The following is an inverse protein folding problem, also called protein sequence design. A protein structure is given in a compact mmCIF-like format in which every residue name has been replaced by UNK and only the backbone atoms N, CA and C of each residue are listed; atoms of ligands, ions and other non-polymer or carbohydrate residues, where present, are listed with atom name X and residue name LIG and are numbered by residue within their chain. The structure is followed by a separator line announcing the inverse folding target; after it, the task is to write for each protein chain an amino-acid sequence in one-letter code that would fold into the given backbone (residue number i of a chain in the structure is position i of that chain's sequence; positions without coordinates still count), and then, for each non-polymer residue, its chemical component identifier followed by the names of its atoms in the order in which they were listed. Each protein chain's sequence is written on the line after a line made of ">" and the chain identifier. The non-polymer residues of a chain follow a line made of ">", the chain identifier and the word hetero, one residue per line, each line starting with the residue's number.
data_IF_651915505309
#
_entry.id   IF_651915505309
#
_cell.length_a   1.000
_cell.length_b   1.000
_cell.length_c   1.000
_cell.angle_alpha   90.00
_cell.angle_beta   90.00
_cell.angle_gamma   90.00
#
_symmetry.space_group_name_H-M   'P 1'
#
loop_
_entity.id
_entity.type
_entity.pdbx_description
1 polymer ?
#
# COMPACT_ATOMS: atom_id res chain seq x y z
N UNK A 1 -18.15 41.72 -9.65
CA UNK A 1 -18.92 40.46 -9.72
C UNK A 1 -18.07 39.49 -9.93
N UNK A 2 -17.51 39.84 -11.17
CA UNK A 2 -16.65 39.11 -11.91
C UNK A 2 -15.60 38.39 -11.28
N UNK A 3 -14.90 38.67 -10.29
CA UNK A 3 -13.73 38.49 -9.48
C UNK A 3 -13.87 36.95 -8.36
N UNK A 4 -14.68 36.87 -8.59
CA UNK A 4 -15.18 35.69 -7.87
C UNK A 4 -15.07 34.63 -7.81
N UNK A 5 -15.19 34.30 -9.51
CA UNK A 5 -14.91 33.42 -10.30
C UNK A 5 -13.84 32.64 -10.70
N UNK A 6 -13.06 33.46 -10.89
CA UNK A 6 -11.43 32.94 -11.03
C UNK A 6 -11.08 32.36 -9.81
N UNK A 7 -11.11 33.00 -9.25
CA UNK A 7 -10.46 32.10 -7.44
C UNK A 7 -10.88 30.99 -7.27
N UNK A 8 -11.98 30.44 -7.32
CA UNK A 8 -12.72 29.05 -7.29
C UNK A 8 -12.05 27.97 -8.45
N UNK A 9 -11.40 28.18 -9.58
CA UNK A 9 -11.28 27.49 -10.48
C UNK A 9 -9.77 27.04 -9.95
N UNK A 10 -8.95 28.35 -9.73
CA UNK A 10 -7.36 27.95 -9.38
C UNK A 10 -7.18 27.51 -8.42
N UNK A 11 -7.82 27.27 -7.24
CA UNK A 11 -8.18 26.34 -5.75
C UNK A 11 -8.56 24.77 -6.34
N UNK A 12 -8.99 24.57 -7.12
CA UNK A 12 -9.51 23.52 -7.85
C UNK A 12 -8.32 22.61 -8.63
N UNK A 13 -7.84 23.67 -9.21
CA UNK A 13 -6.35 22.69 -9.49
C UNK A 13 -4.96 22.44 -8.94
N UNK A 14 -5.37 22.71 -8.11
CA UNK A 14 -4.09 23.03 -6.27
C UNK A 14 -4.57 22.06 -6.04
N UNK A 15 -5.28 21.48 -5.23
CA UNK A 15 -6.15 20.65 -4.95
C UNK A 15 -5.82 18.88 -5.66
N UNK A 16 -5.71 18.73 -6.87
CA UNK A 16 -5.54 17.45 -7.68
C UNK A 16 -3.91 17.01 -7.21
N UNK A 17 -3.09 17.58 -7.36
CA UNK A 17 -1.43 17.40 -7.39
C UNK A 17 -1.35 16.87 -5.48
N UNK A 18 -1.95 17.79 -4.67
CA UNK A 18 -1.97 17.54 -3.02
C UNK A 18 -2.71 16.16 -2.88
N UNK A 19 -4.16 15.90 -3.35
CA UNK A 19 -4.71 14.61 -3.25
C UNK A 19 -3.36 13.38 -3.83
N UNK A 20 -2.85 13.08 -4.79
CA UNK A 20 -1.82 12.74 -5.50
C UNK A 20 -0.92 12.33 -4.49
N UNK A 21 -0.04 13.32 -4.21
CA UNK A 21 1.09 12.74 -3.01
C UNK A 21 1.01 12.44 -1.83
N UNK A 22 -0.80 13.01 -1.33
CA UNK A 22 -1.69 12.48 -0.21
C UNK A 22 -1.96 11.01 0.08
N UNK A 23 -1.53 10.29 -1.66
CA UNK A 23 -2.35 9.36 -1.10
C UNK A 23 -1.25 8.20 -0.82
N UNK A 24 0.14 8.95 -0.65
CA UNK A 24 1.20 8.23 -1.18
C UNK A 24 1.79 8.12 0.89
N UNK A 25 1.84 9.51 1.38
CA UNK A 25 2.15 9.90 2.76
C UNK A 25 0.93 9.10 3.61
N UNK A 26 -0.03 9.60 2.71
CA UNK A 26 -1.78 8.97 3.84
C UNK A 26 -1.32 7.09 4.02
N UNK A 27 -0.98 6.52 3.02
CA UNK A 27 -0.56 4.81 2.84
C UNK A 27 0.33 4.73 4.36
N UNK A 28 1.10 5.66 4.26
CA UNK A 28 3.08 5.15 5.25
C UNK A 28 2.30 5.30 6.43
N UNK A 29 1.67 6.49 6.65
CA UNK A 29 0.99 7.04 7.95
C UNK A 29 0.40 5.67 8.55
N UNK A 30 -0.50 5.15 7.66
CA UNK A 30 -2.06 4.58 7.96
C UNK A 30 -1.31 3.06 8.17
N UNK A 31 -0.23 2.90 7.22
CA UNK A 31 0.82 1.04 7.30
C UNK A 31 1.67 1.52 8.95
N UNK A 32 2.17 2.59 9.40
CA UNK A 32 2.91 2.79 10.44
C UNK A 32 1.68 2.88 11.93
N UNK A 33 0.55 2.90 12.11
CA UNK A 33 -0.52 2.62 12.50
C UNK A 33 -1.30 1.54 12.71
N UNK A 34 -1.10 0.97 12.02
CA UNK A 34 -1.06 -0.54 11.62
C UNK A 34 -0.34 -1.49 11.98
N UNK A 35 1.14 -1.17 11.78
CA UNK A 35 2.35 -2.00 12.29
C UNK A 35 2.38 -1.98 14.05
N UNK A 36 2.25 -0.71 14.47
CA UNK A 36 2.09 -0.55 15.73
C UNK A 36 1.09 -1.43 16.73
N UNK A 37 -0.42 -1.34 15.63
CA UNK A 37 -1.58 -2.21 16.25
C UNK A 37 -1.11 -3.75 15.97
N UNK A 38 -0.15 -4.17 15.10
CA UNK A 38 0.04 -5.21 15.34
C UNK A 38 1.40 -5.76 16.21
N UNK A 39 2.25 -5.36 16.23
CA UNK A 39 3.04 -5.08 17.39
C UNK A 39 2.18 -5.46 18.74
N UNK A 40 2.32 -6.46 19.29
CA UNK A 40 1.06 -6.55 20.47
C UNK A 40 2.21 -6.37 21.30
N UNK A 41 3.09 -6.49 21.90
CA UNK A 41 4.18 -6.89 22.56
C UNK A 41 5.43 -5.39 22.83
N UNK A 42 4.93 -4.67 21.54
CA UNK A 42 4.90 -3.17 21.37
C UNK A 42 6.91 -3.31 21.84
N UNK A 43 7.58 -4.28 21.12
CA UNK A 43 9.07 -4.15 20.89
C UNK A 43 9.44 -3.79 19.44
N UNK A 44 8.52 -3.00 19.00
CA UNK A 44 8.89 -2.21 17.87
C UNK A 44 9.30 -2.64 16.17
N UNK A 45 9.68 -4.44 16.79
CA UNK A 45 9.10 -5.48 15.57
C UNK A 45 8.11 -6.64 15.48
N UNK A 46 7.77 -6.42 13.79
CA UNK A 46 7.05 -8.00 14.35
C UNK A 46 7.41 -9.51 14.02
N UNK A 47 6.56 -10.38 14.32
CA UNK A 47 6.79 -11.94 14.62
C UNK A 47 6.12 -12.34 13.17
N UNK A 48 6.43 -13.55 13.12
CA UNK A 48 5.62 -14.54 12.48
C UNK A 48 4.01 -14.45 13.10
N UNK A 49 4.25 -14.73 14.39
CA UNK A 49 2.73 -14.85 14.85
C UNK A 49 1.90 -14.12 15.15
N UNK A 50 2.96 -12.80 15.33
CA UNK A 50 1.66 -11.49 15.10
C UNK A 50 1.20 -11.15 14.17
N UNK A 51 1.96 -11.26 12.40
CA UNK A 51 1.39 -11.25 11.46
C UNK A 51 0.45 -12.12 11.05
N UNK A 52 0.54 -13.18 11.31
CA UNK A 52 -0.55 -14.52 11.07
C UNK A 52 -1.78 -14.14 12.15
N UNK A 53 -1.61 -13.79 13.20
CA UNK A 53 -2.95 -13.41 14.09
C UNK A 53 -3.87 -12.02 13.46
N UNK A 54 -2.81 -11.42 13.13
CA UNK A 54 -3.38 -9.88 12.20
C UNK A 54 -4.30 -10.41 11.30
N UNK A 55 -3.60 -11.36 10.17
CA UNK A 55 -4.28 -11.48 8.86
C UNK A 55 -5.46 -12.98 9.31
N UNK A 56 -5.51 -13.55 10.53
CA UNK A 56 -6.98 -14.17 11.19
C UNK A 56 -7.60 -12.82 11.42
N UNK A 57 -7.12 -11.87 12.15
CA UNK A 57 -8.23 -11.18 12.58
C UNK A 57 -9.22 -10.43 11.33
N UNK A 58 -8.27 -10.51 10.02
CA UNK A 58 -8.61 -9.76 9.19
C UNK A 58 -10.06 -10.33 8.19
N UNK A 59 -10.55 -11.92 8.62
CA UNK A 59 -11.35 -12.85 8.53
C UNK A 59 -12.74 -12.23 9.12
N UNK A 60 -13.27 -12.20 8.46
CA UNK A 60 -15.04 -11.66 9.20
C UNK A 60 -15.73 -13.21 8.41
N UNK A 61 -16.91 -12.91 9.46
CA UNK A 61 -17.99 -14.00 9.89
C UNK A 61 -17.99 -14.77 8.91
N UNK A 62 -17.62 -13.96 7.53
CA UNK A 62 -18.55 -15.13 6.40
C UNK A 62 -17.15 -15.42 5.56
N UNK A 63 -16.08 -14.91 5.72
CA UNK A 63 -14.95 -15.22 4.98
C UNK A 63 -13.50 -15.75 6.41
N UNK A 64 -13.77 -16.72 6.96
CA UNK A 64 -13.17 -16.63 8.02
C UNK A 64 -11.41 -17.49 7.42
N UNK A 65 -10.29 -16.74 7.65
CA UNK A 65 -9.10 -17.11 7.34
C UNK A 65 -8.56 -18.58 8.13
N UNK A 66 -8.68 -19.54 8.12
CA UNK A 66 -8.14 -20.61 9.02
C UNK A 66 -6.55 -20.33 9.24
N UNK A 67 -5.90 -21.42 10.01
CA UNK A 67 -4.70 -21.55 11.15
C UNK A 67 -3.71 -21.68 9.53
N UNK A 68 -4.12 -22.80 8.85
CA UNK A 68 -2.90 -23.21 7.30
C UNK A 68 -2.75 -21.85 6.50
N UNK A 69 -4.23 -21.21 6.30
CA UNK A 69 -4.06 -20.14 5.37
C UNK A 69 -3.49 -18.61 5.70
N UNK A 70 -3.70 -18.74 7.12
CA UNK A 70 -2.72 -17.29 7.99
C UNK A 70 -1.49 -17.75 7.92
N UNK A 71 -1.18 -18.60 8.31
CA UNK A 71 0.34 -19.10 8.22
C UNK A 71 1.25 -19.21 6.89
N UNK A 72 0.68 -19.20 5.88
CA UNK A 72 0.95 -19.32 4.79
C UNK A 72 0.94 -17.65 3.72
N UNK A 73 -0.13 -17.21 4.17
CA UNK A 73 0.28 -15.65 3.94
C UNK A 73 0.86 -15.01 4.62
N UNK A 74 1.22 -15.41 6.16
CA UNK A 74 2.38 -14.56 6.55
C UNK A 74 3.93 -15.26 6.21
N UNK A 75 4.26 -16.14 5.88
CA UNK A 75 5.10 -16.38 5.32
C UNK A 75 5.39 -16.01 4.02
N UNK A 76 4.61 -15.41 3.14
CA UNK A 76 4.99 -15.19 1.86
C UNK A 76 5.18 -13.71 2.48
N UNK A 77 4.39 -12.86 3.20
CA UNK A 77 4.76 -11.67 3.29
C UNK A 77 5.98 -11.46 4.15
N UNK A 78 6.25 -12.24 5.06
CA UNK A 78 7.17 -12.03 6.05
C UNK A 78 8.38 -12.22 4.81
N UNK A 79 8.47 -13.13 4.17
CA UNK A 79 9.83 -13.72 2.96
C UNK A 79 9.71 -12.16 2.46
N UNK A 80 8.78 -11.09 1.56
CA UNK A 80 9.04 -10.14 1.44
C UNK A 80 9.53 -9.06 2.18
N UNK A 81 9.38 -9.07 3.50
CA UNK A 81 8.89 -7.87 4.19
C UNK A 81 10.73 -7.78 5.17
N UNK A 82 11.06 -9.16 5.27
CA UNK A 82 12.21 -9.61 6.42
C UNK A 82 13.29 -9.45 5.49
N UNK A 83 14.09 -8.29 4.87
CA UNK A 83 14.85 -8.08 3.72
C UNK A 83 16.36 -8.87 4.24
N UNK A 84 16.65 -8.41 5.92
CA UNK A 84 17.94 -9.15 6.42
C UNK A 84 17.64 -10.50 7.28
N UNK A 85 16.48 -11.01 6.58
CA UNK A 85 16.46 -12.68 7.23
C UNK A 85 16.53 -12.96 8.97
N UNK A 86 16.42 -11.96 9.74
CA UNK A 86 16.39 -12.32 11.02
C UNK A 86 15.17 -12.79 11.92
N UNK A 87 13.91 -13.31 11.10
CA UNK A 87 13.10 -13.57 11.89
C UNK A 87 12.20 -12.73 12.37
N UNK A 88 12.53 -11.26 12.15
CA UNK A 88 11.85 -10.05 12.79
C UNK A 88 11.62 -9.02 11.75
N UNK A 89 10.45 -8.45 11.57
CA UNK A 89 10.18 -7.32 10.61
C UNK A 89 10.21 -5.71 11.57
N UNK A 90 11.12 -5.21 11.23
CA UNK A 90 11.05 -3.98 11.46
C UNK A 90 10.13 -2.87 11.01
N UNK A 91 9.45 -2.19 11.72
CA UNK A 91 8.90 -0.74 10.93
C UNK A 91 9.57 0.03 9.46
N UNK A 92 10.97 -0.23 9.39
CA UNK A 92 11.55 0.62 8.36
C UNK A 92 11.54 -0.60 7.05
N UNK A 93 11.80 -1.77 7.44
CA UNK A 93 11.96 -3.04 6.46
C UNK A 93 9.97 -2.82 6.20
N UNK A 94 9.25 -2.74 6.88
CA UNK A 94 7.82 -3.35 6.68
C UNK A 94 7.63 -1.62 5.39
N UNK A 95 8.15 -0.08 5.71
CA UNK A 95 7.93 0.64 4.96
C UNK A 95 8.71 0.94 3.64
N UNK A 96 9.96 0.00 3.86
CA UNK A 96 10.35 -0.53 2.43
C UNK A 96 9.78 -1.23 1.47
N UNK A 97 9.11 -2.62 2.13
CA UNK A 97 8.17 -3.23 1.35
C UNK A 97 7.32 -2.52 0.50
N UNK A 98 6.71 -1.25 1.47
CA UNK A 98 5.58 -0.51 1.14
C UNK A 98 5.73 0.57 -0.34
N UNK A 99 6.49 0.68 -0.09
CA UNK A 99 7.31 1.82 -0.93
C UNK A 99 7.79 1.04 -2.28
N UNK A 100 8.33 -0.24 -2.16
CA UNK A 100 8.65 -0.85 -3.13
C UNK A 100 7.62 -1.56 -3.97
N UNK A 101 6.59 -1.92 -3.34
CA UNK A 101 4.96 -2.19 -3.91
C UNK A 101 4.90 -0.80 -4.65
N UNK A 102 4.34 0.41 -4.10
CA UNK A 102 4.31 1.71 -4.69
C UNK A 102 4.59 1.61 -6.13
N UNK A 103 6.19 1.58 -6.13
CA UNK A 103 7.15 2.10 -7.23
C UNK A 103 6.53 0.81 -8.22
N UNK A 104 6.59 -0.06 -7.61
CA UNK A 104 6.01 -1.52 -9.05
C UNK A 104 4.50 -1.42 -9.81
N UNK A 105 4.04 -1.01 -8.78
CA UNK A 105 2.10 -0.67 -8.82
C UNK A 105 2.13 0.69 -9.69
N UNK A 106 2.97 2.11 -9.79
CA UNK A 106 3.19 2.69 -10.83
C UNK A 106 3.63 2.43 -12.11
N UNK A 107 5.08 1.97 -11.96
CA UNK A 107 5.44 0.81 -12.88
C UNK A 107 4.73 0.86 -14.21
N UNK A 108 4.39 -0.60 -13.62
CA UNK A 108 2.95 -1.54 -14.42
C UNK A 108 1.81 -0.22 -14.69
N UNK A 109 1.35 0.26 -13.77
CA UNK A 109 0.28 1.35 -14.34
C UNK A 109 0.85 2.14 -15.87
N UNK A 110 2.29 2.72 -15.53
CA UNK A 110 2.91 3.59 -17.26
C UNK A 110 3.00 2.45 -18.18
N UNK A 111 3.19 1.73 -17.76
CA UNK A 111 3.34 0.50 -18.94
C UNK A 111 2.13 0.17 -19.83
N UNK A 112 1.33 -0.14 -19.00
CA UNK A 112 -0.08 -0.44 -19.27
C UNK A 112 -0.68 1.33 -20.06
N UNK A 113 -0.01 2.01 -19.27
CA UNK A 113 -0.68 3.31 -20.52
C UNK A 113 -0.28 3.36 -21.60
N UNK A 114 1.50 2.87 -21.83
CA UNK A 114 1.76 3.31 -23.12
C UNK A 114 1.77 2.40 -24.04
N UNK A 115 1.04 1.21 -23.99
CA UNK A 115 0.28 -0.67 -24.17
C UNK A 115 -0.90 0.60 -24.86
N UNK A 116 -1.58 0.74 -24.03
CA UNK A 116 -2.98 1.30 -24.68
C UNK A 116 -2.87 2.23 -25.45
N UNK A 117 -2.31 3.54 -25.10
CA UNK A 117 -2.51 4.82 -25.80
C UNK A 117 -2.05 4.86 -27.37
N UNK A 118 -1.49 4.41 -27.56
CA UNK A 118 -0.62 4.79 -29.11
C UNK A 118 -1.69 3.72 -29.88
N UNK A 119 -1.31 2.46 -29.52
CA UNK A 119 -1.45 1.78 -30.49
C UNK A 119 -2.63 1.01 -30.61
N UNK A 120 -3.88 1.31 -29.49
CA UNK A 120 -5.04 1.21 -30.00
C UNK A 120 -5.60 2.32 -31.62
N UNK A 121 -5.21 3.41 -31.11
CA UNK A 121 -5.24 4.26 -32.52
C UNK A 121 -5.12 3.76 -34.18
N UNK A 122 -4.02 3.51 -34.50
CA UNK A 122 -3.65 3.23 -35.68
C UNK A 122 -4.68 1.70 -35.87
N UNK A 123 -4.83 0.88 -35.19
CA UNK A 123 -5.57 -0.35 -35.40
C UNK A 123 -6.93 -0.14 -36.31
N UNK A 124 -7.79 0.92 -36.03
CA UNK A 124 -8.76 1.12 -36.85
C UNK A 124 -8.85 1.22 -37.67
N UNK A 125 -8.24 0.92 -38.78
CA UNK A 125 -7.71 0.80 -40.14
C UNK A 125 -8.18 -0.48 -40.74
#
# INVERSE_FOLDING_TARGET
>A
MTRFLVVGLVAASLAAPALAQDTRASAAAKFSREFKARDTNHDGVLTKAEVKAAIMKMGNGQRKIDDVHAARLADLWFGKADANKDGKVTEAEAQALLSRTFDEYEAAKAAQAQQAGPAAGPKGR
#
